data_IF_300825449826
#
_entry.id   IF_300825449826
#
_cell.length_a   1.000
_cell.length_b   1.000
_cell.length_c   1.000
_cell.angle_alpha   90.00
_cell.angle_beta   90.00
_cell.angle_gamma   90.00
#
_symmetry.space_group_name_H-M   'P 1'
#
loop_
_entity.id
_entity.type
_entity.pdbx_description
1 polymer ?
#
# COMPACT_ATOMS: atom_id res chain seq x y z
N UNK A 1 -0.14 -19.12 -1.63
CA UNK A 1 1.00 -18.75 -0.81
C UNK A 1 2.09 -19.57 -1.21
N UNK A 2 3.20 -18.59 -1.21
CA UNK A 2 4.52 -19.99 -0.85
C UNK A 2 4.85 -19.96 0.68
N UNK A 3 5.05 -21.85 0.89
CA UNK A 3 5.35 -21.75 2.56
C UNK A 3 5.93 -20.74 3.10
N UNK A 4 6.35 -19.76 2.63
CA UNK A 4 7.57 -18.72 3.46
C UNK A 4 6.89 -17.54 3.09
N UNK A 5 5.42 -17.56 2.65
CA UNK A 5 5.15 -15.87 2.68
C UNK A 5 4.39 -15.50 4.23
N UNK A 6 5.09 -14.47 4.44
CA UNK A 6 4.20 -13.61 5.70
C UNK A 6 2.88 -12.69 5.28
N UNK A 7 2.20 -12.97 6.57
CA UNK A 7 0.56 -12.80 6.48
C UNK A 7 0.52 -12.11 7.85
N UNK A 8 -0.63 -11.36 7.43
CA UNK A 8 -1.52 -10.96 8.65
C UNK A 8 -3.07 -11.39 8.97
N UNK A 9 -3.48 -12.19 9.87
CA UNK A 9 -4.81 -12.41 9.76
C UNK A 9 -5.53 -11.41 9.76
N UNK A 10 -6.86 -11.12 9.44
CA UNK A 10 -7.99 -10.45 9.77
C UNK A 10 -8.29 -10.38 11.35
N UNK A 11 -9.03 -9.28 11.91
CA UNK A 11 -9.80 -9.06 13.29
C UNK A 11 -10.52 -10.45 12.79
N UNK A 12 -11.33 -11.17 14.27
CA UNK A 12 -12.37 -12.13 14.19
C UNK A 12 -13.97 -11.37 14.17
N UNK A 13 -13.97 -10.17 14.38
CA UNK A 13 -14.68 -9.66 14.16
C UNK A 13 -15.37 -9.00 12.53
N UNK A 14 -14.23 -9.02 12.15
CA UNK A 14 -14.19 -9.00 10.41
C UNK A 14 -14.69 -10.14 9.56
N UNK A 15 -13.49 -11.03 10.15
CA UNK A 15 -13.56 -12.29 9.53
C UNK A 15 -14.16 -12.94 10.28
N UNK A 16 -14.95 -13.74 11.01
CA UNK A 16 -14.99 -15.14 11.90
C UNK A 16 -14.64 -15.86 11.45
N UNK A 17 -14.98 -16.45 10.20
CA UNK A 17 -14.11 -17.47 9.59
C UNK A 17 -12.72 -17.65 9.50
N UNK A 18 -12.05 -16.66 9.80
CA UNK A 18 -10.84 -16.44 9.60
C UNK A 18 -10.21 -17.24 8.18
N UNK A 19 -10.67 -17.12 6.97
CA UNK A 19 -10.76 -17.36 5.68
C UNK A 19 -9.79 -16.37 4.76
N UNK A 20 -9.08 -15.12 5.74
CA UNK A 20 -9.00 -14.01 5.30
C UNK A 20 -7.53 -13.54 5.80
N UNK A 21 -6.50 -12.98 5.02
CA UNK A 21 -5.55 -12.38 5.46
C UNK A 21 -4.86 -11.64 4.42
N UNK A 22 -4.02 -10.45 5.17
CA UNK A 22 -2.95 -9.62 4.76
C UNK A 22 -1.58 -10.16 4.12
N UNK A 23 -1.85 -10.79 3.01
CA UNK A 23 -0.52 -11.05 2.12
C UNK A 23 0.49 -10.15 1.55
N UNK A 24 1.35 -10.62 1.36
CA UNK A 24 2.38 -9.67 0.44
C UNK A 24 1.76 -8.41 -0.45
N UNK A 25 2.55 -7.64 -0.75
CA UNK A 25 2.00 -7.21 -1.76
C UNK A 25 2.19 -7.75 -3.11
N UNK A 26 1.59 -7.38 -4.28
CA UNK A 26 1.41 -7.95 -5.67
C UNK A 26 1.86 -7.25 -6.41
N UNK A 27 2.25 -5.99 -6.41
CA UNK A 27 2.80 -5.26 -7.28
C UNK A 27 3.85 -5.43 -7.80
N UNK A 28 4.44 -5.40 -9.21
CA UNK A 28 5.29 -6.14 -9.73
C UNK A 28 6.58 -5.99 -9.54
N UNK A 29 6.44 -4.17 -8.88
CA UNK A 29 8.18 -3.87 -8.64
C UNK A 29 8.36 -4.80 -7.15
N UNK A 30 8.14 -5.65 -6.21
CA UNK A 30 7.93 -6.50 -5.28
C UNK A 30 8.56 -7.95 -5.91
N UNK A 31 7.77 -8.32 -7.08
CA UNK A 31 8.47 -9.86 -7.92
C UNK A 31 9.35 -9.80 -8.52
N UNK A 32 10.39 -9.76 -8.64
CA UNK A 32 11.63 -10.28 -9.93
C UNK A 32 11.49 -11.35 -10.22
N UNK A 33 11.42 -11.90 -11.62
CA UNK A 33 11.06 -12.83 -12.35
C UNK A 33 12.40 -14.16 -11.62
N UNK A 34 13.26 -13.79 -11.62
CA UNK A 34 14.63 -14.58 -11.21
C UNK A 34 14.59 -14.84 -9.75
N UNK A 35 14.09 -14.72 -8.87
CA UNK A 35 13.52 -14.84 -7.39
C UNK A 35 13.95 -16.28 -7.20
N UNK A 36 14.71 -16.85 -6.98
CA UNK A 36 15.22 -18.16 -6.65
C UNK A 36 14.82 -17.94 -4.84
N UNK A 37 14.82 -18.72 -4.09
CA UNK A 37 14.51 -18.71 -2.59
C UNK A 37 15.86 -18.02 -2.06
N UNK A 38 17.16 -17.87 -2.27
CA UNK A 38 17.93 -17.36 -2.02
C UNK A 38 17.71 -14.98 -2.04
N UNK A 39 17.23 -14.99 -3.32
CA UNK A 39 16.80 -13.76 -3.29
C UNK A 39 16.05 -13.30 -2.55
N UNK A 40 14.99 -13.33 -1.78
CA UNK A 40 14.11 -13.28 -1.36
C UNK A 40 14.83 -12.88 -0.07
N UNK A 41 16.12 -12.92 0.01
CA UNK A 41 16.30 -12.33 1.36
C UNK A 41 16.72 -11.39 1.38
N UNK A 42 16.61 -10.10 0.54
CA UNK A 42 17.31 -8.87 -0.02
C UNK A 42 16.09 -7.65 0.60
N UNK A 43 14.99 -8.39 0.82
CA UNK A 43 13.56 -7.02 0.88
C UNK A 43 12.82 -8.15 1.34
N UNK A 44 11.63 -7.41 2.33
CA UNK A 44 10.38 -8.03 2.74
C UNK A 44 9.19 -7.64 1.52
N UNK A 45 8.83 -8.00 1.39
CA UNK A 45 6.86 -6.95 0.57
C UNK A 45 6.06 -7.12 1.18
N UNK A 46 6.32 -7.40 2.68
CA UNK A 46 5.03 -7.03 3.52
C UNK A 46 4.50 -8.10 3.98
N UNK A 47 3.69 -8.02 4.46
CA UNK A 47 2.81 -6.84 5.03
C UNK A 47 3.99 -5.83 6.13
N UNK A 48 3.31 -4.62 6.21
CA UNK A 48 4.37 -3.55 7.13
C UNK A 48 3.86 -3.19 7.85
N UNK A 49 3.94 -3.47 9.22
CA UNK A 49 3.35 -2.74 10.11
C UNK A 49 2.83 -1.64 10.58
N UNK A 50 4.14 -0.95 9.63
CA UNK A 50 4.97 0.86 10.37
C UNK A 50 5.42 1.28 9.36
N UNK A 51 5.31 2.87 8.80
CA UNK A 51 5.99 3.54 8.34
C UNK A 51 7.40 2.95 8.02
N UNK A 52 8.02 2.91 9.41
CA UNK A 52 9.23 2.37 9.18
C UNK A 52 10.05 1.20 8.58
N UNK A 53 9.25 0.23 8.87
CA UNK A 53 9.65 -1.05 7.98
C UNK A 53 9.13 -0.98 6.77
N UNK A 54 7.96 -0.63 6.62
CA UNK A 54 7.43 0.01 4.89
C UNK A 54 8.46 0.98 4.26
N UNK A 55 9.27 1.87 4.78
CA UNK A 55 10.18 2.73 4.64
C UNK A 55 11.50 2.31 4.14
N UNK A 56 11.81 1.17 5.08
CA UNK A 56 12.85 0.15 5.08
C UNK A 56 13.03 -0.93 3.89
N UNK A 57 12.15 -1.20 4.01
CA UNK A 57 11.85 -2.34 2.63
C UNK A 57 11.96 -1.62 1.20
N UNK A 58 11.03 -0.74 0.77
CA UNK A 58 11.04 0.30 0.10
C UNK A 58 13.14 0.33 -0.47
N UNK A 59 12.95 1.12 0.59
CA UNK A 59 14.79 1.93 0.12
C UNK A 59 15.88 0.17 -0.34
N UNK A 60 15.91 -1.13 0.46
CA UNK A 60 16.21 -2.11 0.02
C UNK A 60 15.54 -2.56 -1.02
N UNK A 61 14.54 -2.64 -1.56
CA UNK A 61 14.14 -2.96 -2.93
C UNK A 61 15.05 -2.53 -4.08
N UNK A 62 15.11 -1.06 -3.92
CA UNK A 62 15.80 -0.08 -4.97
C UNK A 62 16.94 -0.63 -4.37
N UNK A 63 17.70 -0.22 -3.63
CA UNK A 63 19.39 -0.39 -3.64
C UNK A 63 19.70 -1.91 -4.41
N UNK A 64 18.68 -2.68 -4.29
CA UNK A 64 18.93 -4.57 -5.17
C UNK A 64 18.68 -3.72 -6.62
N UNK A 65 17.46 -3.33 -6.76
CA UNK A 65 17.19 -2.89 -8.06
C UNK A 65 18.54 -2.09 -8.90
N UNK A 66 19.08 -0.85 -7.82
CA UNK A 66 20.43 -0.58 -8.29
C UNK A 66 21.78 -0.96 -8.82
N UNK A 67 21.75 -2.54 -7.62
CA UNK A 67 22.93 -3.36 -8.45
C UNK A 67 22.17 -4.26 -9.38
N UNK A 68 21.47 -4.36 -10.21
CA UNK A 68 21.12 -5.11 -11.60
C UNK A 68 20.63 -4.00 -12.23
N UNK A 69 20.86 -3.22 -12.14
CA UNK A 69 20.90 -2.10 -13.17
C UNK A 69 22.51 -2.12 -13.82
N UNK A 70 23.22 -2.03 -12.90
CA UNK A 70 24.78 -1.84 -13.00
C UNK A 70 25.43 -3.23 -14.00
N UNK A 71 24.70 -4.44 -13.31
CA UNK A 71 25.02 -5.45 -13.87
C UNK A 71 24.03 -5.83 -15.33
N UNK A 72 23.50 -5.44 -15.68
CA UNK A 72 22.45 -5.10 -17.10
C UNK A 72 23.12 -4.42 -17.86
N UNK A 73 23.47 -3.18 -17.52
CA UNK A 73 24.18 -2.22 -18.73
C UNK A 73 22.80 -1.31 -19.14
N UNK A 74 21.74 -1.59 -18.58
CA UNK A 74 20.72 -0.47 -19.16
C UNK A 74 20.39 0.84 -19.01
N UNK A 75 20.99 1.45 -19.97
CA UNK A 75 20.59 3.35 -19.53
C UNK A 75 19.21 3.32 -19.21
N UNK A 76 19.11 3.99 -18.25
CA UNK A 76 18.16 4.50 -17.62
C UNK A 76 18.25 6.48 -17.84
N UNK A 77 16.84 7.06 -17.50
CA UNK A 77 16.87 8.64 -17.57
C UNK A 77 18.02 9.05 -16.39
N UNK A 78 18.80 10.33 -16.70
CA UNK A 78 20.18 10.93 -16.55
C UNK A 78 19.14 10.95 -14.92
N UNK A 79 19.79 10.17 -13.63
CA UNK A 79 19.64 9.67 -12.19
C UNK A 79 21.31 10.24 -11.93
N UNK A 80 21.41 10.94 -11.04
CA UNK A 80 22.71 11.44 -10.42
C UNK A 80 23.62 9.88 -10.21
N UNK A 81 25.24 10.38 -9.80
CA UNK A 81 26.08 9.64 -9.69
C UNK A 81 25.37 8.41 -8.93
N UNK A 82 25.94 7.13 -9.04
CA UNK A 82 25.50 6.27 -7.95
C UNK A 82 25.57 6.81 -6.32
N UNK A 83 26.85 7.23 -6.44
CA UNK A 83 26.75 7.39 -4.71
C UNK A 83 25.84 8.59 -4.37
N UNK A 84 25.20 9.60 -5.02
CA UNK A 84 24.22 10.24 -4.53
C UNK A 84 22.63 9.48 -4.56
N UNK A 85 22.57 8.58 -5.63
CA UNK A 85 21.54 7.77 -5.51
C UNK A 85 21.25 6.77 -4.49
N UNK A 86 22.28 6.01 -4.06
CA UNK A 86 22.22 5.94 -2.55
C UNK A 86 22.46 6.62 -1.07
N UNK A 87 22.78 7.71 -1.32
CA UNK A 87 23.09 8.74 -0.50
C UNK A 87 21.60 9.33 0.02
N UNK A 88 20.39 9.46 -1.34
CA UNK A 88 19.31 10.19 -1.34
C UNK A 88 17.88 8.90 -0.57
N UNK A 89 18.34 7.45 -0.86
CA UNK A 89 18.12 6.59 -0.35
C UNK A 89 17.92 5.97 1.30
N UNK A 90 19.54 6.92 1.62
CA UNK A 90 19.89 6.21 2.89
C UNK A 90 18.93 7.26 3.85
N UNK A 91 18.64 8.85 2.98
CA UNK A 91 18.51 10.04 3.63
C UNK A 91 16.87 9.83 3.85
N UNK A 92 16.22 8.81 2.91
CA UNK A 92 14.82 8.47 2.92
C UNK A 92 14.17 7.74 3.79
N UNK A 93 15.42 6.59 3.87
CA UNK A 93 15.28 5.51 5.49
C UNK A 93 15.46 6.41 6.45
N UNK A 94 16.06 7.25 7.06
CA UNK A 94 16.29 8.17 8.07
C UNK A 94 14.96 9.16 8.47
N UNK A 95 14.99 9.54 7.29
CA UNK A 95 13.47 10.48 7.72
C UNK A 95 12.04 9.75 7.73
N UNK A 96 12.21 8.45 7.38
CA UNK A 96 10.36 7.74 7.58
C UNK A 96 10.36 7.38 8.89
N UNK A 97 12.07 7.11 9.31
CA UNK A 97 12.49 6.02 10.56
C UNK A 97 12.06 6.80 11.47
N UNK A 98 12.11 8.92 11.46
CA UNK A 98 11.55 9.72 12.66
C UNK A 98 10.49 9.99 12.27
N UNK A 99 9.82 9.70 11.13
CA UNK A 99 8.22 10.06 11.05
C UNK A 99 6.99 9.38 12.62
N UNK A 100 7.25 10.10 13.14
CA UNK A 100 6.14 9.03 14.13
C UNK A 100 4.48 10.07 14.62
N UNK A 101 3.57 9.16 15.17
CA UNK A 101 2.53 9.44 15.52
C UNK A 101 2.20 11.03 16.09
N UNK A 102 2.95 11.00 16.40
CA UNK A 102 2.99 13.03 16.78
C UNK A 102 3.07 14.10 15.65
N UNK A 103 3.75 13.43 14.79
CA UNK A 103 4.10 14.28 13.57
C UNK A 103 2.78 14.59 13.04
N UNK A 104 2.43 15.50 12.27
CA UNK A 104 1.28 15.59 11.02
C UNK A 104 1.23 14.54 10.10
N UNK A 105 2.28 13.81 9.14
CA UNK A 105 2.25 12.90 8.23
C UNK A 105 2.01 11.55 9.44
N UNK A 106 2.64 11.14 10.38
CA UNK A 106 2.88 10.04 11.53
C UNK A 106 1.14 9.35 11.75
N UNK A 107 0.18 10.82 12.16
CA UNK A 107 -0.66 10.53 11.96
C UNK A 107 -1.64 9.90 10.45
N UNK A 108 -1.42 9.90 9.62
CA UNK A 108 -1.86 9.73 8.53
C UNK A 108 -1.07 8.66 7.69
N UNK A 109 0.24 7.82 8.75
CA UNK A 109 1.40 7.37 8.03
C UNK A 109 0.30 5.79 8.28
N UNK A 110 -0.96 5.24 9.12
CA UNK A 110 -0.84 3.93 9.34
C UNK A 110 -0.75 3.07 7.85
N UNK A 111 -1.31 1.62 7.67
CA UNK A 111 -1.47 0.51 6.39
C UNK A 111 -2.79 0.90 6.36
N UNK A 112 -3.73 1.57 5.20
CA UNK A 112 -4.65 1.74 5.20
C UNK A 112 -4.79 0.61 3.36
N UNK A 113 -5.74 0.22 3.19
CA UNK A 113 -6.47 -0.41 1.72
C UNK A 113 -7.49 0.55 1.34
N UNK A 114 -6.35 1.83 0.44
CA UNK A 114 -7.72 2.95 -0.18
C UNK A 114 -8.09 2.77 -1.26
N UNK A 115 -8.94 2.99 -1.79
CA UNK A 115 -9.58 2.76 -3.43
C UNK A 115 -8.95 4.46 -4.19
N UNK A 116 -7.75 4.23 -5.16
CA UNK A 116 -7.03 4.71 -5.41
C UNK A 116 -7.84 5.35 -6.93
N UNK A 117 -8.90 4.54 -7.19
CA UNK A 117 -9.29 5.22 -8.93
C UNK A 117 -10.99 5.17 -8.50
N UNK A 118 -11.31 6.05 -7.74
CA UNK A 118 -12.79 5.79 -7.52
C UNK A 118 -13.26 6.87 -8.37
N UNK A 119 -13.94 6.62 -9.36
CA UNK A 119 -14.37 6.72 -10.27
C UNK A 119 -16.31 6.36 -10.77
N UNK A 120 -17.44 6.96 -11.23
CA UNK A 120 -18.45 6.74 -11.44
C UNK A 120 -18.91 5.68 -12.07
N UNK A 121 -18.00 5.30 -12.46
CA UNK A 121 -17.94 3.77 -13.36
C UNK A 121 -17.36 2.48 -12.25
N UNK A 122 -17.09 3.06 -10.86
CA UNK A 122 -16.84 1.87 -10.37
C UNK A 122 -17.71 1.57 -8.56
N UNK A 123 -18.26 2.94 -8.83
CA UNK A 123 -19.59 3.18 -7.98
C UNK A 123 -20.80 2.55 -8.66
N UNK A 124 -21.78 1.40 -7.78
CA UNK A 124 -23.29 0.97 -7.67
C UNK A 124 -23.78 1.52 -6.87
N UNK A 125 -24.88 2.18 -7.28
CA UNK A 125 -26.00 3.07 -6.78
C UNK A 125 -27.17 2.09 -6.80
N UNK A 126 -28.48 2.37 -5.36
CA UNK A 126 -29.70 1.73 -6.05
C UNK A 126 -30.58 2.39 -6.76
N UNK A 127 -31.62 1.05 -7.48
CA UNK A 127 -32.40 1.44 -8.59
C UNK A 127 -33.58 2.58 -7.87
N UNK A 128 -33.73 1.93 -6.59
CA UNK A 128 -34.42 2.58 -5.58
C UNK A 128 -34.24 4.55 -5.16
N UNK A 129 -32.96 4.60 -4.82
CA UNK A 129 -32.25 5.98 -4.47
C UNK A 129 -31.06 5.48 -5.32
N UNK A 130 -30.60 6.92 -5.50
CA UNK A 130 -29.54 7.16 -6.44
C UNK A 130 -28.23 7.45 -5.37
N UNK A 131 -28.76 8.09 -4.27
CA UNK A 131 -27.55 8.94 -3.38
C UNK A 131 -27.32 7.15 -2.58
N UNK A 132 -27.49 5.95 -2.80
CA UNK A 132 -27.17 5.07 -1.86
C UNK A 132 -26.17 4.49 -2.53
N UNK A 133 -24.94 4.44 -2.20
CA UNK A 133 -24.05 3.72 -2.68
C UNK A 133 -24.30 1.96 -2.42
N UNK A 134 -24.64 0.76 -2.66
CA UNK A 134 -24.56 -0.11 -2.56
C UNK A 134 -23.35 -1.20 -3.05
N UNK A 135 -22.35 -1.20 -4.03
CA UNK A 135 -21.25 -1.49 -4.14
C UNK A 135 -20.28 -0.61 -4.35
N UNK A 136 -18.97 -1.31 -4.16
CA UNK A 136 -17.97 -0.24 -4.99
C UNK A 136 -16.54 -1.79 -5.42
N UNK A 137 -16.25 -1.50 -6.66
CA UNK A 137 -15.71 -2.81 -7.82
C UNK A 137 -14.49 -2.40 -7.84
N UNK A 138 -13.51 -3.06 -8.66
CA UNK A 138 -11.95 -3.12 -9.72
C UNK A 138 -11.14 -2.87 -7.96
N UNK A 139 -10.92 -3.55 -7.07
CA UNK A 139 -10.26 -3.45 -6.07
C UNK A 139 -9.04 -4.41 -6.64
N UNK A 140 -8.90 -5.05 -7.46
CA UNK A 140 -7.42 -5.86 -8.31
C UNK A 140 -5.90 -5.24 -7.98
N UNK A 141 -6.31 -3.69 -8.01
CA UNK A 141 -5.08 -3.21 -8.04
C UNK A 141 -4.93 -1.99 -7.35
N UNK A 142 -5.16 -2.50 -6.02
CA UNK A 142 -5.41 -1.72 -4.79
C UNK A 142 -3.99 -2.15 -3.80
N UNK A 143 -3.49 -1.29 -3.07
CA UNK A 143 -2.23 -2.24 -1.86
C UNK A 143 -2.66 -1.89 -0.43
N UNK A 144 -1.75 -2.24 0.68
CA UNK A 144 -2.11 -1.50 1.55
C UNK A 144 -0.90 -0.94 1.92
N UNK A 145 -0.95 0.44 2.23
CA UNK A 145 0.18 1.72 2.13
C UNK A 145 -0.25 2.71 3.26
N UNK A 146 0.41 3.38 3.33
CA UNK A 146 0.35 4.88 4.10
C UNK A 146 -0.14 5.63 3.38
N UNK A 147 -1.54 5.76 4.49
CA UNK A 147 -2.58 6.62 3.96
C UNK A 147 -2.16 7.98 2.86
N UNK A 148 -1.38 8.99 3.18
CA UNK A 148 -0.25 10.22 2.98
C UNK A 148 -0.25 9.82 1.34
N UNK A 149 0.26 8.74 1.48
CA UNK A 149 1.00 8.40 -0.62
C UNK A 149 -0.24 7.56 -1.07
N UNK A 150 -0.98 7.41 -0.59
CA UNK A 150 -2.15 6.79 -1.73
C UNK A 150 -3.51 7.37 -1.63
N UNK A 151 -3.73 8.77 -0.87
CA UNK A 151 -4.82 9.60 -0.88
C UNK A 151 -5.05 10.13 -2.06
N UNK A 152 -6.52 10.12 -2.50
CA UNK A 152 -6.75 11.17 -3.60
C UNK A 152 -8.52 11.08 -3.31
N UNK A 153 -8.63 12.90 -4.04
CA UNK A 153 -9.74 12.99 -4.15
C UNK A 153 -10.76 11.92 -5.30
N UNK A 154 -11.35 11.44 -5.53
CA UNK A 154 -12.61 11.03 -6.44
C UNK A 154 -12.95 11.97 -7.53
N UNK A 155 -12.56 11.61 -8.17
CA UNK A 155 -12.29 12.44 -10.22
C UNK A 155 -14.07 13.41 -9.83
N UNK A 156 -15.00 12.97 -9.37
CA UNK A 156 -16.62 12.91 -8.94
C UNK A 156 -16.61 14.18 -8.30
N UNK A 157 -15.86 14.93 -7.71
CA UNK A 157 -15.39 15.53 -6.56
C UNK A 157 -14.81 17.15 -6.92
N UNK A 158 -15.11 17.96 -7.28
CA UNK A 158 -15.22 19.59 -7.37
C UNK A 158 -14.41 20.13 -5.93
N UNK A 159 -12.93 19.91 -5.83
CA UNK A 159 -12.52 20.22 -4.21
C UNK A 159 -12.34 21.59 -4.78
N UNK A 160 -12.48 22.84 -3.98
CA UNK A 160 -12.44 24.03 -4.23
C UNK A 160 -10.89 24.70 -3.23
N UNK A 161 -10.25 25.46 -4.14
CA UNK A 161 -8.74 25.44 -3.26
C UNK A 161 -8.44 25.95 -2.05
N UNK A 162 -9.42 26.25 -1.37
CA UNK A 162 -9.94 26.90 0.18
C UNK A 162 -10.80 25.62 0.70
N UNK A 163 -10.62 24.66 0.43
CA UNK A 163 -11.09 23.29 0.87
C UNK A 163 -10.12 23.21 2.38
N UNK A 164 -10.95 23.33 3.58
CA UNK A 164 -10.67 23.11 4.95
C UNK A 164 -10.39 21.63 4.85
N UNK A 165 -8.61 21.40 4.90
CA UNK A 165 -8.32 20.35 5.83
C UNK A 165 -8.62 19.82 7.34
N UNK A 166 -9.25 18.79 7.40
CA UNK A 166 -10.15 19.01 8.64
C UNK A 166 -9.48 18.34 9.51
N UNK A 167 -9.14 19.38 10.80
CA UNK A 167 -8.35 19.19 11.84
C UNK A 167 -9.16 18.66 12.67
N UNK A 168 -10.09 18.21 12.76
CA UNK A 168 -11.06 17.27 13.33
C UNK A 168 -11.49 16.14 13.13
N UNK A 169 -10.85 15.03 13.77
CA UNK A 169 -10.83 13.39 13.63
C UNK A 169 -10.83 12.94 11.60
N UNK A 170 -9.54 12.34 11.44
CA UNK A 170 -9.45 11.35 10.78
C UNK A 170 -9.76 9.89 10.54
N UNK A 171 -10.48 9.87 11.89
CA UNK A 171 -11.29 8.60 12.40
C UNK A 171 -12.94 8.90 12.12
N UNK A 172 -13.46 9.54 12.05
CA UNK A 172 -14.73 9.66 11.61
C UNK A 172 -15.12 10.48 10.23
N UNK A 173 -14.79 9.57 8.98
CA UNK A 173 -15.66 9.50 8.18
C UNK A 173 -16.25 8.14 7.75
N UNK A 174 -17.45 8.41 7.88
CA UNK A 174 -18.54 7.36 8.31
C UNK A 174 -18.57 6.37 5.96
N UNK A 175 -17.96 7.12 5.30
CA UNK A 175 -17.86 7.26 4.06
C UNK A 175 -17.05 5.85 3.67
N UNK A 176 -16.51 5.44 4.02
CA UNK A 176 -15.48 4.89 3.83
C UNK A 176 -14.81 3.45 4.69
N UNK A 177 -16.36 2.90 5.63
CA UNK A 177 -16.06 1.89 6.34
C UNK A 177 -17.75 1.08 5.93
N UNK A 178 -16.83 0.09 4.53
CA UNK A 178 -17.93 -0.87 4.42
C UNK A 178 -16.89 -1.90 2.96
N UNK A 179 -16.57 -2.95 3.37
CA UNK A 179 -16.30 -3.85 2.61
C UNK A 179 -15.02 -3.88 1.70
N UNK A 180 -13.72 -4.33 2.30
CA UNK A 180 -12.70 -4.63 1.69
C UNK A 180 -12.78 -5.55 0.65
N UNK A 181 -12.62 -5.46 -0.44
CA UNK A 181 -11.95 -6.85 -1.69
C UNK A 181 -10.40 -6.78 -1.46
N UNK A 182 -10.03 -7.40 -0.75
CA UNK A 182 -8.28 -8.26 -0.43
C UNK A 182 -8.07 -8.66 -1.93
N UNK A 183 -6.83 -8.74 -1.61
CA UNK A 183 -6.40 -9.79 -2.21
C UNK A 183 -6.39 -11.08 -1.70
N UNK A 184 -7.64 -11.18 -1.19
CA UNK A 184 -7.79 -12.53 -0.94
C UNK A 184 -7.60 -13.74 -1.00
N UNK A 185 -6.55 -14.30 -1.01
CA UNK A 185 -5.92 -15.64 -1.03
C UNK A 185 -6.57 -16.39 0.49
N UNK A 186 -7.47 -17.26 -0.17
CA UNK A 186 -7.75 -18.31 0.70
C UNK A 186 -6.96 -19.00 1.13
N UNK A 187 -7.33 -19.46 2.56
CA UNK A 187 -6.03 -20.28 3.11
C UNK A 187 -6.95 -21.44 3.11
N UNK A 188 -6.13 -22.73 2.49
CA UNK A 188 -6.73 -24.18 2.21
C UNK A 188 -6.79 -24.81 3.40
N UNK A 189 -7.40 -25.35 4.42
CA UNK A 189 -7.28 -26.27 5.59
C UNK A 189 -6.52 -27.02 5.24
N UNK A 190 -4.64 -27.33 5.86
CA UNK A 190 -4.60 -28.31 5.85
C UNK A 190 -4.39 -29.42 6.78
N UNK A 191 -5.63 -30.43 6.93
CA UNK A 191 -5.47 -31.63 7.92
C UNK A 191 -4.43 -31.92 8.26
#
# INVERSE_FOLDING_TARGET
MGESDAYVALDREIDSSGEFCIGPSCERGWHTPEETAASRSHFSPGPWPDLSSFGTALVERELASLGKRLSAGTPGAPRGSLDEQIAVLNMAKEVMSRIHERTLIGKVSEPVLWHTDLHMGNIYVSEESSEKIVSLIDWQSIVVSPLFLQARFPEFLSVDEDYPLGTMGFLSCPLISTRWTLTIRYLPNTN
#
